data_IF_071103754960
#
_entry.id   IF_071103754960
#
_cell.length_a   1.000
_cell.length_b   1.000
_cell.length_c   1.000
_cell.angle_alpha   90.00
_cell.angle_beta   90.00
_cell.angle_gamma   90.00
#
_symmetry.space_group_name_H-M   'P 1'
#
loop_
_entity.id
_entity.type
_entity.pdbx_description
1 polymer ?
#
# COMPACT_ATOMS: atom_id res chain seq x y z
N UNK A 1 34.49 37.59 -6.14
CA UNK A 1 34.11 38.80 -6.73
C UNK A 1 34.60 38.85 -8.22
N UNK A 2 33.20 39.76 -8.99
CA UNK A 2 33.60 39.74 -10.35
C UNK A 2 33.54 38.92 -11.48
N UNK A 3 32.38 38.65 -12.14
CA UNK A 3 32.17 38.05 -13.19
C UNK A 3 30.77 38.53 -14.47
N UNK A 4 31.39 39.74 -15.11
CA UNK A 4 30.84 40.31 -15.90
C UNK A 4 30.92 39.72 -17.00
N UNK A 5 30.47 38.88 -17.75
CA UNK A 5 30.22 38.98 -19.12
C UNK A 5 29.66 38.52 -20.25
N UNK A 6 28.33 39.39 -20.19
CA UNK A 6 27.55 39.23 -20.89
C UNK A 6 27.26 38.27 -22.15
N UNK A 7 26.14 37.59 -21.84
CA UNK A 7 25.35 36.87 -22.58
C UNK A 7 25.69 37.43 -24.10
N UNK A 8 26.54 36.77 -24.98
CA UNK A 8 26.48 36.57 -26.29
C UNK A 8 26.31 34.65 -27.32
N UNK A 9 25.57 34.89 -27.82
CA UNK A 9 25.12 33.61 -28.69
C UNK A 9 24.09 32.37 -28.19
N UNK A 10 22.68 32.77 -28.41
CA UNK A 10 21.87 31.55 -28.31
C UNK A 10 21.63 30.47 -29.15
N UNK A 11 22.70 29.41 -28.75
CA UNK A 11 22.64 28.11 -29.45
C UNK A 11 21.36 27.24 -29.24
N UNK A 12 20.46 27.30 -29.59
CA UNK A 12 19.14 26.52 -29.06
C UNK A 12 19.48 24.95 -29.47
N UNK A 13 20.38 24.30 -30.41
CA UNK A 13 20.37 23.01 -30.11
C UNK A 13 21.18 22.14 -28.72
N UNK A 14 21.74 23.29 -28.39
CA UNK A 14 22.76 22.46 -27.11
C UNK A 14 22.09 22.29 -25.88
N UNK A 15 20.66 23.49 -25.58
CA UNK A 15 20.04 23.45 -24.36
C UNK A 15 19.17 22.34 -24.92
N UNK A 16 18.24 22.15 -25.99
CA UNK A 16 17.68 20.64 -26.36
C UNK A 16 18.41 19.65 -25.88
N UNK A 17 19.48 19.54 -26.24
CA UNK A 17 20.21 17.86 -25.60
C UNK A 17 20.21 17.95 -24.72
N UNK A 18 20.93 18.93 -23.70
CA UNK A 18 21.13 18.80 -22.16
C UNK A 18 19.44 18.58 -21.39
N UNK A 19 18.48 19.21 -22.11
CA UNK A 19 17.39 18.94 -21.48
C UNK A 19 16.65 17.22 -21.64
N UNK A 20 17.20 16.84 -23.03
CA UNK A 20 16.39 15.42 -23.11
C UNK A 20 17.58 14.81 -22.67
N UNK A 21 19.26 14.80 -22.02
CA UNK A 21 19.83 14.23 -21.10
C UNK A 21 19.10 14.08 -19.68
N UNK A 22 18.57 15.44 -19.22
CA UNK A 22 17.99 15.43 -18.01
C UNK A 22 16.63 14.77 -18.29
N UNK A 23 15.82 14.24 -19.04
CA UNK A 23 14.65 13.77 -19.36
C UNK A 23 14.99 12.21 -19.46
N UNK A 24 16.13 11.85 -19.78
CA UNK A 24 16.60 10.28 -19.73
C UNK A 24 17.02 9.71 -18.04
N UNK A 25 17.68 10.82 -17.61
CA UNK A 25 18.31 10.57 -15.91
C UNK A 25 16.56 10.82 -15.23
N UNK A 26 15.40 11.26 -15.87
CA UNK A 26 14.53 11.53 -14.12
C UNK A 26 13.78 10.44 -14.08
N UNK A 27 14.15 9.25 -14.61
CA UNK A 27 12.79 8.06 -14.84
C UNK A 27 12.42 7.73 -13.17
N UNK A 28 13.39 8.02 -11.95
CA UNK A 28 13.23 7.79 -10.77
C UNK A 28 12.62 8.45 -10.09
N UNK A 29 11.91 9.55 -10.20
CA UNK A 29 11.29 10.68 -9.33
C UNK A 29 9.94 10.23 -8.57
N UNK A 30 9.24 9.20 -8.73
CA UNK A 30 8.38 8.16 -8.53
C UNK A 30 8.70 7.22 -7.45
N UNK A 31 9.66 7.38 -6.82
CA UNK A 31 10.31 6.21 -5.73
C UNK A 31 8.60 6.09 -5.00
N UNK A 32 8.32 4.91 -4.91
CA UNK A 32 7.18 4.59 -3.89
C UNK A 32 7.97 4.60 -3.00
N UNK A 33 7.26 5.04 -1.62
CA UNK A 33 7.63 4.85 -0.03
C UNK A 33 8.12 3.24 -0.21
N UNK A 34 9.94 3.04 0.15
CA UNK A 34 9.79 2.16 0.49
C UNK A 34 9.21 1.41 1.84
N UNK A 35 8.55 0.63 1.64
CA UNK A 35 7.88 0.25 3.57
C UNK A 35 9.10 -0.47 3.83
N UNK A 36 9.78 -0.13 4.99
CA UNK A 36 10.98 -1.36 5.22
C UNK A 36 10.06 -2.15 7.05
N UNK A 37 9.84 -3.06 6.54
CA UNK A 37 8.91 -3.91 7.22
C UNK A 37 9.61 -4.26 8.54
N UNK A 38 11.09 -4.32 8.91
CA UNK A 38 12.07 -4.81 10.09
C UNK A 38 11.30 -3.47 11.00
N UNK A 39 10.96 -2.29 10.37
CA UNK A 39 11.28 -0.70 11.57
C UNK A 39 10.42 -1.80 12.76
N UNK A 40 10.22 -0.89 14.00
CA UNK A 40 9.32 -1.07 15.20
C UNK A 40 7.88 -0.79 14.76
N UNK A 41 6.88 -0.84 15.49
CA UNK A 41 5.69 0.34 15.65
C UNK A 41 5.98 1.20 16.45
N UNK A 42 5.43 2.46 15.84
CA UNK A 42 5.69 3.67 16.10
C UNK A 42 4.28 4.13 16.56
N UNK A 43 3.80 4.78 17.87
CA UNK A 43 2.82 5.18 18.08
C UNK A 43 2.48 7.03 17.89
N UNK A 44 3.69 7.79 17.67
CA UNK A 44 3.88 8.68 17.83
C UNK A 44 3.65 9.71 18.70
N UNK A 45 3.98 11.29 18.72
CA UNK A 45 3.33 11.87 20.07
C UNK A 45 2.34 12.65 19.93
N UNK A 46 1.06 12.36 19.50
CA UNK A 46 0.18 12.56 18.97
C UNK A 46 -0.86 11.42 19.62
N UNK A 47 -2.17 11.87 19.90
CA UNK A 47 -2.65 11.01 21.17
C UNK A 47 -4.41 10.75 20.88
N UNK A 48 -4.66 10.80 19.03
CA UNK A 48 -5.60 9.89 18.69
C UNK A 48 -5.00 8.63 18.52
N UNK A 49 -6.82 8.21 18.49
CA UNK A 49 -6.98 6.65 18.76
C UNK A 49 -7.43 6.07 17.25
N UNK A 50 -6.38 5.79 16.66
CA UNK A 50 -6.71 5.29 15.11
C UNK A 50 -6.09 3.99 15.35
N UNK A 51 -7.14 3.08 14.82
CA UNK A 51 -6.99 1.70 14.48
C UNK A 51 -5.31 1.83 13.31
N UNK A 52 -4.67 0.99 13.38
CA UNK A 52 -3.90 0.36 12.72
C UNK A 52 -3.08 -0.72 12.82
N UNK A 53 -2.46 -1.81 11.11
CA UNK A 53 -1.33 -2.43 11.10
C UNK A 53 -0.06 -2.32 11.15
N UNK A 54 0.90 -2.99 11.65
CA UNK A 54 2.50 -2.76 11.79
C UNK A 54 2.46 -4.60 11.74
N UNK A 55 3.74 -4.32 11.01
CA UNK A 55 4.12 -5.84 10.66
C UNK A 55 4.85 -6.47 11.46
N UNK A 56 4.80 -7.00 12.45
CA UNK A 56 5.74 -7.79 13.69
C UNK A 56 6.56 -8.57 12.88
N UNK A 57 8.04 -8.75 12.69
CA UNK A 57 9.22 -9.33 12.01
C UNK A 57 9.46 -10.52 12.84
N UNK A 58 9.65 -10.44 14.18
CA UNK A 58 9.44 -11.41 14.92
C UNK A 58 8.99 -12.79 14.67
N UNK A 59 7.37 -12.38 14.72
CA UNK A 59 6.22 -13.22 14.77
C UNK A 59 5.45 -13.37 13.16
N UNK A 60 6.47 -13.05 12.28
CA UNK A 60 6.67 -13.04 10.94
C UNK A 60 4.60 -12.69 10.68
N UNK A 61 3.96 -11.74 11.33
CA UNK A 61 2.65 -11.13 11.28
C UNK A 61 2.36 -9.62 11.29
N UNK A 62 1.04 -9.69 10.33
CA UNK A 62 0.63 -8.15 10.52
C UNK A 62 -0.55 -8.58 11.92
N UNK A 63 0.13 -7.32 12.98
CA UNK A 63 -1.06 -6.78 14.05
C UNK A 63 -1.60 -5.28 14.35
N UNK A 64 -2.83 -5.54 15.36
CA UNK A 64 -3.49 -4.23 15.29
C UNK A 64 -2.67 -3.45 16.31
N UNK A 65 -2.68 -2.09 16.10
CA UNK A 65 -1.91 -1.26 17.37
C UNK A 65 -2.84 0.39 17.03
N UNK A 66 -2.65 0.91 17.78
CA UNK A 66 -2.94 2.27 17.92
C UNK A 66 -2.09 3.23 17.87
N UNK A 67 -2.48 3.65 16.60
CA UNK A 67 -1.41 5.31 15.90
C UNK A 67 -1.63 6.41 16.56
N UNK A 68 -1.22 7.11 16.91
CA UNK A 68 -1.49 8.69 17.93
C UNK A 68 -1.79 9.55 16.69
N UNK A 69 -1.73 9.19 15.07
CA UNK A 69 -2.02 10.36 14.42
C UNK A 69 -0.96 11.24 13.68
N UNK A 70 0.50 11.15 14.44
CA UNK A 70 1.42 12.18 14.24
C UNK A 70 2.50 11.30 13.89
N UNK A 71 3.50 11.87 13.36
CA UNK A 71 5.26 10.72 13.58
C UNK A 71 4.94 9.52 12.88
N UNK A 72 5.86 8.97 13.50
CA UNK A 72 5.73 6.99 13.65
C UNK A 72 6.76 7.08 11.96
N UNK A 73 6.46 5.72 11.79
CA UNK A 73 7.72 5.48 10.49
C UNK A 73 6.59 4.71 9.40
N UNK A 74 7.26 3.87 8.67
CA UNK A 74 6.43 3.35 7.25
C UNK A 74 5.53 2.14 7.43
N UNK A 75 6.47 1.13 8.36
CA UNK A 75 5.40 -0.02 8.82
C UNK A 75 4.32 0.38 9.69
N UNK A 76 3.17 1.46 9.14
CA UNK A 76 1.72 1.36 9.36
C UNK A 76 0.99 1.81 8.44
N UNK A 77 0.29 1.07 8.49
CA UNK A 77 -0.95 0.44 7.49
C UNK A 77 -2.12 0.12 7.87
N UNK A 78 -3.42 1.66 7.12
CA UNK A 78 -4.75 1.32 7.53
C UNK A 78 -5.27 0.23 7.80
N UNK A 79 -4.95 -0.87 6.55
CA UNK A 79 -5.39 -2.27 6.25
C UNK A 79 -4.66 -3.22 6.97
N UNK A 80 -5.43 -4.62 6.88
CA UNK A 80 -4.48 -5.75 7.60
C UNK A 80 -3.76 -6.39 6.08
N UNK A 81 -4.62 -6.10 4.64
CA UNK A 81 -3.96 -6.43 3.57
C UNK A 81 -2.92 -5.78 2.76
N UNK A 82 -2.98 -4.36 2.93
CA UNK A 82 -1.56 -3.49 2.69
C UNK A 82 -0.56 -3.79 3.57
N UNK A 83 -0.58 -4.07 4.89
CA UNK A 83 0.45 -4.33 5.69
C UNK A 83 0.99 -5.94 5.51
N UNK A 84 0.19 -6.97 5.09
CA UNK A 84 0.23 -8.32 4.08
C UNK A 84 1.10 -7.96 2.18
N UNK A 85 0.83 -6.91 1.69
CA UNK A 85 0.84 -6.74 0.85
C UNK A 85 2.32 -6.40 0.52
N UNK A 86 2.52 -5.28 1.49
CA UNK A 86 3.95 -4.62 1.68
C UNK A 86 4.85 -5.69 2.38
N UNK A 87 4.62 -6.34 2.97
CA UNK A 87 5.38 -6.98 3.85
C UNK A 87 5.70 -8.51 3.95
N UNK A 88 4.92 -9.20 3.46
CA UNK A 88 4.66 -10.78 3.62
C UNK A 88 5.10 -11.52 2.27
N UNK A 89 4.78 -10.67 1.01
CA UNK A 89 5.51 -11.46 0.17
C UNK A 89 4.16 -12.24 -0.58
N UNK A 90 3.05 -12.27 -0.10
CA UNK A 90 2.41 -13.24 0.07
C UNK A 90 0.53 -13.40 -0.39
N UNK A 91 0.54 -12.39 -1.38
CA UNK A 91 -0.95 -11.68 -1.74
C UNK A 91 -1.83 -13.00 -2.37
N UNK A 92 -0.93 -13.45 -3.25
CA UNK A 92 -0.92 -14.56 -4.10
C UNK A 92 -2.05 -15.44 -3.32
N UNK A 93 -1.87 -15.61 -2.40
CA UNK A 93 -2.41 -16.77 -1.48
C UNK A 93 -3.95 -16.40 -1.30
N UNK A 94 -3.91 -14.99 -0.73
CA UNK A 94 -5.04 -14.77 -0.45
C UNK A 94 -5.91 -14.49 -1.23
N UNK A 95 -5.92 -14.51 -2.48
CA UNK A 95 -6.35 -14.09 -3.99
C UNK A 95 -6.94 -15.64 -4.24
N UNK A 96 -6.43 -16.25 -3.78
CA UNK A 96 -6.51 -17.66 -4.41
C UNK A 96 -7.28 -18.48 -3.57
N UNK A 97 -7.95 -17.91 -2.12
CA UNK A 97 -8.49 -18.48 -1.74
C UNK A 97 -10.12 -18.51 -1.86
N UNK A 98 -11.17 -19.31 -1.27
CA UNK A 98 -12.32 -19.30 -1.63
C UNK A 98 -13.10 -18.36 -0.76
N UNK A 99 -14.32 -17.68 -1.23
CA UNK A 99 -15.02 -16.61 -0.08
C UNK A 99 -15.75 -17.52 0.84
N UNK A 100 -15.46 -17.47 2.03
CA UNK A 100 -15.79 -18.16 3.25
C UNK A 100 -17.31 -17.27 4.03
N UNK A 101 -18.42 -17.14 4.13
CA UNK A 101 -19.69 -17.08 4.82
C UNK A 101 -19.00 -17.19 6.23
N UNK A 102 -18.65 -17.97 6.83
CA UNK A 102 -18.61 -18.55 8.17
C UNK A 102 -19.78 -19.14 8.55
N UNK A 103 -19.76 -19.15 10.01
CA UNK A 103 -20.71 -20.02 10.97
C UNK A 103 -21.64 -19.19 11.23
N UNK A 104 -21.43 -17.98 11.44
CA UNK A 104 -22.40 -16.57 11.84
C UNK A 104 -23.43 -16.12 11.07
N UNK A 105 -24.61 -15.79 11.55
CA UNK A 105 -25.76 -15.14 10.41
C UNK A 105 -25.89 -13.86 10.45
N UNK A 106 -24.68 -13.02 10.53
CA UNK A 106 -24.89 -11.32 10.27
C UNK A 106 -24.98 -11.49 8.88
N UNK A 107 -25.28 -10.23 8.25
CA UNK A 107 -25.63 -9.80 6.70
C UNK A 107 -24.47 -8.41 6.31
N UNK A 108 -23.06 -9.03 6.97
CA UNK A 108 -22.27 -7.54 6.95
C UNK A 108 -21.74 -7.37 5.30
N UNK A 109 -22.00 -6.63 4.32
CA UNK A 109 -21.69 -6.31 3.01
C UNK A 109 -20.26 -6.59 3.49
N UNK A 110 -19.58 -6.76 1.79
CA UNK A 110 -18.35 -7.63 2.29
C UNK A 110 -17.50 -7.51 0.81
N UNK A 111 -16.84 -7.24 0.10
CA UNK A 111 -16.03 -7.62 -1.15
C UNK A 111 -14.85 -9.06 -1.37
N UNK A 112 -15.11 -9.35 -1.75
CA UNK A 112 -14.12 -10.95 -1.99
C UNK A 112 -13.36 -10.81 -3.84
N UNK A 113 -12.15 -11.84 -3.72
CA UNK A 113 -11.84 -11.95 -5.26
C UNK A 113 -12.00 -13.23 -5.69
N UNK A 114 -13.05 -13.27 -6.67
CA UNK A 114 -13.24 -14.30 -7.17
C UNK A 114 -12.54 -14.64 -8.60
N UNK A 115 -11.43 -15.42 -8.47
CA UNK A 115 -10.68 -16.45 -8.89
C UNK A 115 -11.43 -16.76 -10.89
N UNK A 116 -12.89 -17.29 -10.31
CA UNK A 116 -13.55 -17.13 -11.42
C UNK A 116 -13.59 -16.48 -12.57
N UNK A 117 -13.91 -15.26 -12.14
CA UNK A 117 -14.53 -14.02 -12.75
C UNK A 117 -13.00 -13.15 -12.70
N UNK A 118 -11.88 -13.33 -12.16
CA UNK A 118 -10.99 -12.74 -12.07
C UNK A 118 -11.30 -11.29 -11.34
N UNK A 119 -12.02 -11.19 -10.87
CA UNK A 119 -13.05 -9.86 -10.15
C UNK A 119 -13.17 -9.81 -9.11
N UNK A 120 -12.91 -8.47 -8.06
CA UNK A 120 -13.48 -7.87 -6.78
C UNK A 120 -15.57 -8.38 -7.15
N UNK A 121 -15.57 -9.04 -6.33
CA UNK A 121 -17.58 -9.48 -6.62
C UNK A 121 -18.32 -9.00 -4.76
N UNK A 122 -18.74 -8.27 -4.92
CA UNK A 122 -19.57 -7.79 -3.26
C UNK A 122 -20.72 -8.98 -2.95
N UNK A 123 -20.33 -9.68 -2.05
CA UNK A 123 -21.29 -10.45 -1.46
C UNK A 123 -21.46 -10.02 0.79
N UNK A 124 -22.27 -11.35 1.30
CA UNK A 124 -22.44 -11.01 2.94
C UNK A 124 -21.72 -11.77 3.19
N UNK A 125 -20.53 -11.53 4.53
CA UNK A 125 -20.09 -12.09 5.41
C UNK A 125 -21.16 -12.54 6.54
N UNK A 126 -21.05 -13.73 7.23
CA UNK A 126 -21.89 -14.13 8.48
C UNK A 126 -21.20 -13.16 10.16
N UNK A 127 -19.46 -12.82 9.63
CA UNK A 127 -19.44 -11.98 10.67
C UNK A 127 -18.64 -12.56 11.60
N UNK A 128 -18.44 -13.90 11.56
CA UNK A 128 -16.88 -14.82 12.41
C UNK A 128 -16.99 -16.00 11.14
N UNK A 129 -15.76 -16.36 11.60
CA UNK A 129 -14.48 -17.55 11.05
C UNK A 129 -14.27 -17.23 10.03
N UNK A 130 -14.47 -17.77 8.53
CA UNK A 130 -14.42 -17.33 7.19
C UNK A 130 -12.24 -17.14 7.35
N UNK A 131 -12.05 -16.50 6.14
CA UNK A 131 -10.27 -17.07 5.77
C UNK A 131 -10.42 -15.37 4.80
N UNK A 132 -8.71 -15.27 4.43
CA UNK A 132 -8.76 -13.71 4.30
C UNK A 132 -9.16 -13.04 3.01
N UNK A 133 -9.90 -13.89 2.08
CA UNK A 133 -10.57 -13.52 0.89
C UNK A 133 -12.06 -12.71 1.07
N UNK A 134 -11.89 -12.03 2.07
CA UNK A 134 -12.79 -10.99 2.71
C UNK A 134 -11.98 -9.21 3.07
N UNK A 135 -12.95 -8.52 2.70
CA UNK A 135 -12.65 -7.14 2.12
C UNK A 135 -14.17 -6.36 2.58
N UNK A 136 -13.74 -5.32 3.61
CA UNK A 136 -15.20 -4.51 4.02
C UNK A 136 -15.05 -3.51 2.72
N UNK A 137 -14.05 -3.15 2.08
CA UNK A 137 -13.76 -1.94 0.93
C UNK A 137 -13.46 -2.76 -0.11
N UNK A 138 -14.00 -1.99 -1.70
CA UNK A 138 -13.77 -2.54 -2.69
C UNK A 138 -12.21 -2.25 -2.96
N UNK A 139 -11.86 -1.17 -3.08
CA UNK A 139 -10.70 -0.87 -2.88
C UNK A 139 -9.70 -1.62 -2.27
N UNK A 140 -9.69 -1.97 -1.24
CA UNK A 140 -8.81 -3.10 -0.55
C UNK A 140 -8.44 -4.46 -1.00
N UNK A 141 -10.35 -5.17 -1.69
CA UNK A 141 -10.06 -5.72 -2.65
C UNK A 141 -8.87 -5.54 -3.91
N UNK A 142 -9.50 -4.72 -4.92
CA UNK A 142 -8.77 -4.30 -5.62
C UNK A 142 -7.18 -3.98 -5.51
N UNK A 143 -6.83 -3.51 -4.44
CA UNK A 143 -5.29 -3.31 -4.02
C UNK A 143 -4.99 -4.07 -3.69
N UNK A 144 -5.03 -5.17 -3.62
CA UNK A 144 -4.52 -6.85 -2.61
C UNK A 144 -4.50 -7.50 -4.46
N UNK A 145 -6.32 -7.70 -5.10
CA UNK A 145 -5.72 -9.01 -6.02
C UNK A 145 -6.41 -8.49 -7.19
N UNK A 146 -6.56 -6.92 -7.57
CA UNK A 146 -7.01 -6.47 -8.87
C UNK A 146 -6.05 -6.18 -10.00
N UNK A 147 -4.88 -6.78 -9.29
CA UNK A 147 -3.31 -6.81 -10.67
C UNK A 147 -3.62 -7.95 -11.24
N UNK A 148 -4.56 -8.77 -11.16
CA UNK A 148 -4.29 -10.08 -12.08
C UNK A 148 -5.39 -10.43 -12.84
#
# INVERSE_FOLDING_TARGET
MDFKILMKTCNLRLWTLFLLLVVLFSQDVLGTPSVDCELPFEEGPCKAYIPAWWYNSDRGECERRVYGGCGGNANNFVTKSRCLKYCKGNWLQVCELPFEKGPCMALLPVWYFSSATGRCESTYYGGCGGNQNNFFRKQDCLDLCGQH
#
